data_IF_162086972060
#
_entry.id   IF_162086972060
#
_cell.length_a   1.000
_cell.length_b   1.000
_cell.length_c   1.000
_cell.angle_alpha   90.00
_cell.angle_beta   90.00
_cell.angle_gamma   90.00
#
_symmetry.space_group_name_H-M   'P 1'
#
loop_
_entity.id
_entity.type
_entity.pdbx_description
1 polymer ?
#
# COMPACT_ATOMS: atom_id res chain seq x y z
N UNK A 1 -4.90 -9.37 26.66
CA UNK A 1 -5.02 -10.52 24.99
C UNK A 1 -3.64 -9.84 24.88
N UNK A 2 -2.69 -10.25 25.50
CA UNK A 2 -1.32 -9.91 25.71
C UNK A 2 -0.50 -10.86 24.52
N UNK A 3 0.10 -10.78 23.34
CA UNK A 3 0.99 -11.52 22.78
C UNK A 3 0.49 -12.06 21.41
N UNK A 4 -0.62 -11.58 21.14
CA UNK A 4 -1.87 -12.28 20.01
C UNK A 4 -0.94 -11.69 18.90
N UNK A 5 -2.13 -12.09 17.62
CA UNK A 5 -2.09 -11.34 16.56
C UNK A 5 -2.84 -10.67 16.04
N UNK A 6 -3.54 -9.64 16.54
CA UNK A 6 -4.52 -8.72 16.69
C UNK A 6 -3.89 -7.31 15.70
N UNK A 7 -4.70 -7.25 14.51
CA UNK A 7 -3.97 -6.15 13.68
C UNK A 7 -4.99 -4.76 14.29
N UNK A 8 -6.03 -4.78 15.21
CA UNK A 8 -6.88 -3.75 15.88
C UNK A 8 -7.96 -4.41 16.81
N UNK A 9 -8.07 -3.66 17.37
CA UNK A 9 -8.79 -3.64 18.23
C UNK A 9 -9.97 -3.04 18.55
N UNK A 10 -11.77 -3.65 18.85
CA UNK A 10 -12.18 -2.61 18.77
C UNK A 10 -13.08 -2.63 20.66
N UNK A 11 -13.25 -1.83 21.11
CA UNK A 11 -13.56 -1.63 22.44
C UNK A 11 -15.03 -1.84 22.88
N UNK A 12 -15.56 -2.26 21.65
CA UNK A 12 -17.61 -2.20 21.68
C UNK A 12 -17.29 -4.12 22.14
N UNK A 13 -15.95 -4.88 21.98
CA UNK A 13 -16.23 -6.14 22.18
C UNK A 13 -16.16 -6.53 23.85
N UNK A 14 -15.42 -5.60 24.27
CA UNK A 14 -15.54 -5.49 25.78
C UNK A 14 -16.43 -4.92 26.91
N UNK A 15 -17.25 -4.24 26.07
CA UNK A 15 -18.12 -3.29 26.91
C UNK A 15 -19.16 -3.88 27.89
N UNK A 16 -19.50 -5.52 27.43
CA UNK A 16 -20.65 -5.89 28.55
C UNK A 16 -19.96 -6.63 30.03
N UNK A 17 -18.79 -6.48 30.20
CA UNK A 17 -17.69 -6.69 30.90
C UNK A 17 -17.45 -6.16 32.21
N UNK A 18 -18.70 -6.23 33.40
CA UNK A 18 -18.84 -5.18 34.35
C UNK A 18 -17.57 -4.93 35.43
N UNK A 19 -16.72 -5.97 35.75
CA UNK A 19 -15.62 -6.10 36.19
C UNK A 19 -14.41 -5.91 36.02
N UNK A 20 -14.53 -5.67 34.62
CA UNK A 20 -12.88 -5.53 33.68
C UNK A 20 -12.39 -4.20 34.17
N UNK A 21 -10.77 -4.07 34.82
CA UNK A 21 -10.50 -3.31 34.99
C UNK A 21 -9.48 -3.32 34.58
N UNK A 22 -8.44 -4.39 34.11
CA UNK A 22 -7.12 -4.40 33.25
C UNK A 22 -7.27 -5.23 31.98
N UNK A 23 -6.87 -4.25 30.91
CA UNK A 23 -6.63 -4.68 29.54
C UNK A 23 -5.27 -4.65 28.68
N UNK A 24 -4.41 -5.60 28.89
CA UNK A 24 -3.18 -5.84 28.09
C UNK A 24 -3.29 -6.24 26.60
N UNK A 25 -2.88 -5.28 25.97
CA UNK A 25 -3.03 -5.73 24.51
C UNK A 25 -1.66 -5.82 23.58
N UNK A 26 -0.84 -5.87 24.70
CA UNK A 26 0.95 -5.50 24.18
C UNK A 26 1.17 -6.69 23.76
N UNK A 27 2.39 -6.20 22.48
CA UNK A 27 3.10 -7.80 22.19
C UNK A 27 1.85 -7.73 20.73
N UNK A 28 1.19 -7.03 19.81
CA UNK A 28 0.57 -7.42 19.14
C UNK A 28 0.54 -6.75 17.83
N UNK A 29 -0.08 -6.66 16.75
CA UNK A 29 0.44 -6.23 15.54
C UNK A 29 -0.54 -4.69 15.38
N UNK A 30 -1.13 -4.13 16.25
CA UNK A 30 -2.48 -3.22 16.53
C UNK A 30 -1.86 -2.04 15.69
N UNK A 31 -2.44 -1.46 14.77
CA UNK A 31 -2.39 -0.22 13.81
C UNK A 31 -2.81 0.64 14.11
N UNK A 32 -4.35 -0.15 14.82
CA UNK A 32 -5.12 1.13 15.11
C UNK A 32 -5.88 0.25 16.11
N UNK A 33 -6.88 1.48 16.97
CA UNK A 33 -8.43 1.09 18.26
C UNK A 33 -8.62 1.82 17.74
N UNK A 34 -10.30 0.98 18.03
CA UNK A 34 -11.64 1.47 17.54
C UNK A 34 -12.29 1.91 18.86
N UNK A 35 -12.53 2.99 19.10
CA UNK A 35 -12.98 3.84 20.10
C UNK A 35 -14.41 4.69 19.58
N UNK A 36 -15.64 3.76 19.56
CA UNK A 36 -17.42 4.93 19.57
C UNK A 36 -17.46 4.84 20.43
N UNK A 37 -17.91 6.35 20.22
CA UNK A 37 -18.63 7.00 21.41
C UNK A 37 -19.22 6.60 22.63
N UNK A 38 -20.41 5.48 21.77
CA UNK A 38 -21.18 4.95 22.56
C UNK A 38 -20.30 3.75 23.97
N UNK A 39 -18.93 3.38 23.63
CA UNK A 39 -18.18 2.52 24.61
C UNK A 39 -17.98 3.69 25.82
N UNK A 40 -18.51 2.96 26.95
CA UNK A 40 -18.53 3.44 28.30
C UNK A 40 -17.48 2.39 29.57
N UNK A 41 -16.78 2.35 29.73
CA UNK A 41 -15.55 1.41 30.41
C UNK A 41 -14.60 2.51 31.64
N UNK A 42 -14.31 1.79 32.85
CA UNK A 42 -13.30 2.16 33.89
C UNK A 42 -12.20 1.68 34.05
N UNK A 43 -11.27 1.27 32.85
CA UNK A 43 -10.12 0.58 33.28
C UNK A 43 -9.14 1.09 34.47
N UNK A 44 -8.32 0.71 34.93
CA UNK A 44 -7.49 1.17 35.68
C UNK A 44 -5.93 0.70 35.23
N UNK A 45 -5.78 0.40 33.92
CA UNK A 45 -4.94 -0.42 33.50
C UNK A 45 -5.05 -0.46 32.15
N UNK A 46 -4.24 -0.12 31.25
CA UNK A 46 -3.99 -0.61 29.37
C UNK A 46 -3.09 -0.32 29.16
N UNK A 47 -2.29 -1.71 28.67
CA UNK A 47 -1.02 -1.75 28.08
C UNK A 47 -1.76 -2.14 26.41
N UNK A 48 -1.24 -0.80 25.29
CA UNK A 48 -1.31 -1.24 24.11
C UNK A 48 0.36 -1.10 23.34
N UNK A 49 1.08 -1.57 24.61
CA UNK A 49 2.76 -1.33 23.87
C UNK A 49 3.27 -1.87 23.16
N UNK A 50 4.43 -2.17 22.23
CA UNK A 50 4.94 -2.70 21.37
C UNK A 50 4.22 -3.62 19.93
N UNK A 51 3.36 -2.55 19.30
CA UNK A 51 2.43 -2.68 18.20
C UNK A 51 2.94 -2.01 17.47
N UNK A 52 2.12 -1.37 16.49
CA UNK A 52 2.14 -0.66 15.27
C UNK A 52 1.44 0.68 15.01
N UNK A 53 1.23 0.99 16.38
CA UNK A 53 0.13 1.96 16.02
C UNK A 53 1.12 3.45 15.91
N UNK A 54 0.36 4.02 14.86
CA UNK A 54 0.89 5.48 14.43
C UNK A 54 0.73 7.21 15.22
N UNK A 55 -1.08 6.61 15.77
CA UNK A 55 -2.05 7.77 17.17
C UNK A 55 -2.95 6.98 17.43
N UNK A 56 -3.23 7.49 18.93
CA UNK A 56 -3.96 6.80 19.72
C UNK A 56 -5.19 7.99 20.02
N UNK A 57 -6.07 7.74 19.93
CA UNK A 57 -7.42 9.15 19.31
C UNK A 57 -7.75 9.23 20.81
N UNK A 58 -7.78 10.81 21.05
CA UNK A 58 -8.23 11.16 22.29
C UNK A 58 -9.36 10.48 22.76
N UNK A 59 -10.41 10.01 22.66
CA UNK A 59 -11.45 9.48 22.94
C UNK A 59 -11.06 8.27 23.86
N UNK A 60 -9.87 7.44 23.89
CA UNK A 60 -9.43 6.88 24.78
C UNK A 60 -9.94 7.16 26.41
N UNK A 61 -9.15 8.50 26.53
CA UNK A 61 -9.51 9.00 27.65
C UNK A 61 -10.74 8.44 28.92
N UNK A 62 -12.32 8.46 27.91
CA UNK A 62 -13.70 7.79 28.41
C UNK A 62 -13.45 6.67 28.89
N UNK A 63 -12.42 5.90 28.60
CA UNK A 63 -12.52 4.63 28.63
C UNK A 63 -11.74 4.39 29.97
N UNK A 64 -10.97 5.33 30.45
CA UNK A 64 -10.03 5.09 31.19
C UNK A 64 -10.45 5.71 33.05
N UNK A 65 -10.16 4.62 34.12
CA UNK A 65 -10.94 5.14 35.31
C UNK A 65 -9.16 6.81 35.90
N UNK A 66 -10.40 7.51 36.62
CA UNK A 66 -8.81 8.28 37.31
C UNK A 66 -7.55 7.71 37.83
N UNK A 67 -7.11 8.56 37.34
CA UNK A 67 -5.75 7.62 37.60
C UNK A 67 -5.29 6.17 37.19
N UNK A 68 -5.75 6.01 35.82
CA UNK A 68 -5.52 4.52 34.96
C UNK A 68 -4.00 4.56 34.61
N UNK A 69 -2.76 3.31 34.50
CA UNK A 69 -2.00 3.35 34.18
C UNK A 69 -2.47 3.18 33.10
N UNK A 70 -1.15 4.23 31.67
CA UNK A 70 -1.56 3.67 30.52
C UNK A 70 -0.40 3.49 30.07
N UNK A 71 0.11 1.86 29.16
CA UNK A 71 1.80 1.63 28.22
C UNK A 71 1.24 2.23 26.93
N UNK A 72 1.91 2.88 26.58
CA UNK A 72 2.01 2.75 24.81
C UNK A 72 3.46 2.99 24.05
N UNK A 73 4.62 2.46 24.90
CA UNK A 73 5.47 2.11 24.52
C UNK A 73 5.48 1.32 23.50
N UNK A 74 7.02 1.36 22.48
CA UNK A 74 7.46 0.53 21.45
C UNK A 74 6.99 0.35 20.48
N UNK A 75 6.09 1.66 20.27
CA UNK A 75 4.71 2.34 19.01
C UNK A 75 5.69 3.27 18.16
N UNK A 76 5.83 3.15 16.78
CA UNK A 76 6.25 4.25 16.38
C UNK A 76 5.29 5.35 15.84
N UNK A 77 4.81 6.63 17.11
CA UNK A 77 4.37 7.37 17.29
C UNK A 77 4.68 8.51 15.68
N UNK A 78 3.39 8.94 14.90
CA UNK A 78 3.27 10.22 14.49
C UNK A 78 2.77 11.39 15.59
N UNK A 79 3.94 12.29 15.73
CA UNK A 79 3.08 13.10 16.72
C UNK A 79 2.93 14.68 16.35
N UNK A 80 1.66 14.65 15.95
CA UNK A 80 1.07 16.08 15.00
C UNK A 80 -0.22 16.41 16.59
N UNK A 81 -1.19 16.84 15.66
CA UNK A 81 -1.96 17.34 16.61
C UNK A 81 -3.02 16.47 17.80
N UNK A 82 -2.97 15.32 17.00
CA UNK A 82 -3.94 13.96 17.60
C UNK A 82 -3.76 13.32 18.59
N UNK A 83 -1.65 13.66 18.86
CA UNK A 83 -1.54 13.64 20.11
C UNK A 83 -1.54 14.48 20.88
N UNK A 84 -2.47 15.91 20.68
CA UNK A 84 -1.73 16.85 21.70
C UNK A 84 -2.69 16.87 23.05
N UNK A 85 -3.53 15.76 23.13
CA UNK A 85 -4.31 15.71 24.12
C UNK A 85 -3.37 15.01 25.17
N UNK A 86 -2.51 14.20 24.78
CA UNK A 86 -1.47 13.22 25.88
C UNK A 86 0.36 14.39 26.83
N UNK A 87 0.18 15.52 25.98
CA UNK A 87 0.62 16.67 26.57
C UNK A 87 0.11 17.68 27.06
N UNK A 88 -1.33 18.07 27.06
CA UNK A 88 -2.42 19.02 27.87
C UNK A 88 -2.21 18.87 29.05
N UNK A 89 -1.89 19.66 29.97
CA UNK A 89 -1.71 19.34 31.16
C UNK A 89 -2.92 19.75 32.02
N UNK A 90 -4.09 20.12 31.77
CA UNK A 90 -5.34 19.78 32.05
C UNK A 90 -5.84 19.08 31.80
N UNK A 91 -5.35 17.77 31.10
CA UNK A 91 -5.71 16.32 31.07
C UNK A 91 -5.24 15.41 31.63
N UNK A 92 -3.44 15.38 32.30
CA UNK A 92 -2.68 14.83 32.61
C UNK A 92 -2.95 14.79 34.08
N UNK A 93 -4.16 15.49 34.83
CA UNK A 93 -4.90 15.35 36.11
C UNK A 93 -5.36 14.05 36.08
N UNK A 94 -6.12 13.60 34.89
CA UNK A 94 -7.46 12.34 34.93
C UNK A 94 -6.66 10.89 34.43
N UNK A 95 -5.60 11.19 33.55
CA UNK A 95 -4.65 10.11 33.22
C UNK A 95 -3.49 10.11 33.50
N UNK A 96 -2.89 9.04 33.97
CA UNK A 96 -1.46 8.62 34.09
C UNK A 96 -1.17 7.73 33.06
N UNK A 97 -0.34 8.02 31.98
CA UNK A 97 0.14 7.66 30.88
C UNK A 97 1.59 7.29 31.80
N UNK A 98 2.19 5.92 32.18
CA UNK A 98 3.15 4.94 32.26
C UNK A 98 4.03 5.56 31.38
N UNK A 99 5.30 5.11 31.89
CA UNK A 99 6.49 5.88 30.55
C UNK A 99 6.12 6.74 29.39
N UNK A 100 5.61 7.96 30.09
CA UNK A 100 5.34 8.82 28.94
C UNK A 100 6.74 9.32 28.89
N UNK A 101 7.48 9.31 29.37
CA UNK A 101 9.35 9.70 28.61
C UNK A 101 9.84 8.61 28.26
N UNK A 102 9.16 8.00 27.71
CA UNK A 102 9.66 6.70 27.13
C UNK A 102 9.21 6.74 25.19
N UNK A 103 8.24 7.40 24.95
CA UNK A 103 7.36 7.57 23.69
C UNK A 103 8.25 8.87 23.07
N UNK A 104 8.80 8.13 21.97
CA UNK A 104 9.71 8.75 21.05
C UNK A 104 8.46 9.26 19.64
N UNK A 105 8.98 10.08 19.20
CA UNK A 105 8.09 10.73 17.73
C UNK A 105 9.06 10.22 16.89
N UNK A 106 8.40 8.72 15.78
CA UNK A 106 8.93 8.70 14.53
C UNK A 106 8.58 9.95 13.08
N UNK A 107 7.61 10.64 13.52
CA UNK A 107 7.00 10.96 12.34
C UNK A 107 6.50 12.67 13.13
N UNK A 108 6.50 13.90 12.19
CA UNK A 108 7.02 14.03 11.54
C UNK A 108 8.41 14.32 11.60
N UNK A 109 9.72 14.17 9.90
CA UNK A 109 11.06 14.60 10.38
C UNK A 109 11.48 15.32 11.60
N UNK A 110 10.80 16.65 11.50
CA UNK A 110 11.38 17.52 12.46
C UNK A 110 10.85 17.43 13.46
N UNK A 111 10.69 16.22 14.55
CA UNK A 111 10.69 15.63 15.37
C UNK A 111 11.03 13.97 15.78
N UNK A 112 11.25 13.63 14.84
CA UNK A 112 12.11 12.50 14.62
C UNK A 112 12.94 11.87 15.91
N UNK A 113 13.08 10.88 16.68
CA UNK A 113 14.00 11.01 17.86
C UNK A 113 13.40 11.67 18.82
N UNK A 114 12.79 12.65 18.71
CA UNK A 114 11.84 13.71 20.28
C UNK A 114 11.40 12.60 20.92
N UNK A 115 11.73 13.38 22.35
CA UNK A 115 10.21 12.56 23.53
C UNK A 115 9.60 13.53 23.63
N UNK A 116 8.05 12.85 23.52
CA UNK A 116 6.68 13.28 23.11
C UNK A 116 6.13 14.65 24.70
N UNK A 117 7.04 13.68 25.74
CA UNK A 117 7.13 14.49 27.29
C UNK A 117 8.20 15.95 26.86
N UNK A 118 9.08 16.31 26.07
CA UNK A 118 9.90 17.40 25.76
C UNK A 118 9.10 18.24 24.53
N UNK A 119 7.61 17.91 24.09
CA UNK A 119 7.17 18.44 23.12
C UNK A 119 6.22 19.99 23.82
N UNK A 120 6.01 20.41 23.25
CA UNK A 120 4.82 21.99 23.61
C UNK A 120 3.17 21.75 22.81
N UNK A 121 2.50 22.26 23.10
CA UNK A 121 1.41 22.32 21.87
C UNK A 121 1.57 22.59 20.66
N UNK A 122 2.48 23.85 20.33
CA UNK A 122 2.90 24.30 19.34
C UNK A 122 3.96 23.66 18.55
N UNK A 123 4.67 22.24 18.93
CA UNK A 123 5.35 21.85 18.29
C UNK A 123 4.45 20.37 17.69
N UNK A 124 3.36 20.36 18.52
CA UNK A 124 2.06 19.54 17.52
C UNK A 124 1.14 19.80 16.67
N UNK A 125 1.82 20.50 15.82
CA UNK A 125 0.96 21.08 14.42
C UNK A 125 0.05 20.16 13.75
N UNK A 126 -1.13 20.14 12.89
CA UNK A 126 -1.08 19.49 12.08
C UNK A 126 -1.65 20.34 10.93
N UNK A 127 -0.95 20.40 9.94
CA UNK A 127 -1.01 20.94 8.82
C UNK A 127 -2.61 20.31 8.25
N UNK A 128 -3.13 21.84 8.52
CA UNK A 128 -4.56 21.79 7.49
C UNK A 128 -4.23 21.62 6.19
N UNK A 129 -3.69 20.31 5.39
CA UNK A 129 -4.55 20.16 4.24
C UNK A 129 -5.64 20.06 4.97
N UNK A 130 -6.15 20.67 4.10
CA UNK A 130 -8.21 21.47 3.92
C UNK A 130 -8.89 19.71 3.79
N UNK A 131 -10.01 19.75 4.21
CA UNK A 131 -10.31 18.88 3.25
C UNK A 131 -10.56 18.15 1.65
N UNK A 132 -8.97 17.98 1.53
CA UNK A 132 -8.95 17.74 0.06
C UNK A 132 -7.22 17.87 0.65
N UNK A 133 -7.29 16.52 1.23
CA UNK A 133 -5.70 15.33 1.14
C UNK A 133 -6.10 15.75 -0.59
N UNK A 134 -4.81 15.95 -1.22
CA UNK A 134 -5.01 15.92 -2.81
C UNK A 134 -4.89 14.13 -2.80
N UNK A 135 -5.48 13.36 -3.51
CA UNK A 135 -5.69 11.64 -3.53
C UNK A 135 -3.97 11.46 -3.72
N UNK A 136 -3.43 11.01 -2.91
CA UNK A 136 -1.81 10.68 -2.90
C UNK A 136 -1.20 10.65 -1.79
N UNK A 137 -1.64 9.99 -0.74
CA UNK A 137 -1.75 8.53 0.22
C UNK A 137 -2.13 7.43 -1.09
N UNK A 138 -1.63 6.89 -2.01
CA UNK A 138 -1.81 5.72 -2.31
C UNK A 138 -1.51 4.84 -0.99
N UNK A 139 -1.17 4.70 0.32
CA UNK A 139 -0.98 4.03 1.37
C UNK A 139 -2.36 3.04 1.67
N UNK A 140 -2.28 2.03 1.72
CA UNK A 140 -3.49 1.77 2.49
C UNK A 140 -3.95 2.00 4.60
N UNK A 141 -5.13 2.72 4.22
CA UNK A 141 -5.18 3.31 5.44
C UNK A 141 -6.07 1.96 6.36
N UNK A 142 -6.25 2.39 7.73
CA UNK A 142 -6.62 1.19 8.96
C UNK A 142 -7.52 0.83 8.37
N UNK A 143 -8.67 1.03 7.82
CA UNK A 143 -9.83 0.71 7.87
C UNK A 143 -10.12 -0.71 6.67
N UNK A 144 -8.60 -0.46 5.41
CA UNK A 144 -8.37 -1.17 4.78
C UNK A 144 -7.82 -2.31 4.96
N UNK A 145 -6.61 -2.33 6.03
CA UNK A 145 -6.35 -3.63 6.29
C UNK A 145 -7.12 -4.25 7.76
N UNK A 146 -8.25 -4.05 7.95
CA UNK A 146 -9.26 -4.45 8.90
C UNK A 146 -10.15 -5.66 8.25
N UNK A 147 -10.47 -4.83 6.78
CA UNK A 147 -11.55 -5.53 6.60
C UNK A 147 -11.39 -6.90 5.04
N UNK A 148 -11.26 -7.86 5.52
CA UNK A 148 -11.77 -9.30 4.57
C UNK A 148 -12.67 -8.54 3.79
N UNK A 149 -13.02 -8.21 2.36
CA UNK A 149 -13.87 -8.44 1.74
C UNK A 149 -15.31 -9.11 1.53
N UNK A 150 -16.06 -8.35 2.26
CA UNK A 150 -17.20 -9.41 2.69
C UNK A 150 -18.11 -9.47 1.23
N UNK A 151 -17.63 -9.09 0.04
CA UNK A 151 -17.92 -9.19 -1.46
C UNK A 151 -17.68 -10.75 -1.48
N UNK A 152 -18.45 -11.41 -2.56
CA UNK A 152 -18.39 -12.64 -2.97
C UNK A 152 -17.08 -12.98 -3.84
N UNK A 153 -16.66 -14.32 -3.48
CA UNK A 153 -15.20 -14.12 -4.76
C UNK A 153 -15.60 -14.00 -6.52
N UNK A 154 -16.49 -13.97 -6.39
CA UNK A 154 -17.17 -13.93 -8.16
C UNK A 154 -17.21 -11.92 -8.35
N UNK A 155 -17.50 -11.38 -7.13
CA UNK A 155 -17.62 -9.78 -7.55
C UNK A 155 -16.25 -9.32 -7.15
N UNK A 156 -15.42 -9.94 -6.40
CA UNK A 156 -14.53 -9.45 -5.98
C UNK A 156 -13.14 -9.58 -7.30
N UNK A 157 -13.71 -10.74 -7.96
CA UNK A 157 -12.34 -10.96 -9.16
C UNK A 157 -13.38 -10.10 -10.06
N UNK A 158 -14.63 -10.14 -10.60
CA UNK A 158 -14.54 -9.02 -11.61
C UNK A 158 -14.32 -7.48 -11.31
N UNK A 159 -13.98 -6.91 -9.84
CA UNK A 159 -13.47 -5.49 -9.73
C UNK A 159 -11.71 -5.51 -9.81
N UNK A 160 -11.53 -6.88 -9.73
CA UNK A 160 -9.69 -7.23 -9.90
C UNK A 160 -9.38 -7.20 -11.22
N UNK A 161 -10.36 -7.94 -12.45
CA UNK A 161 -10.00 -7.40 -13.75
C UNK A 161 -10.50 -6.20 -14.26
N UNK A 162 -11.46 -5.86 -13.84
CA UNK A 162 -11.67 -3.96 -14.10
C UNK A 162 -10.02 -3.22 -13.85
N UNK A 163 -9.45 -3.10 -13.20
CA UNK A 163 -8.51 -2.86 -12.64
C UNK A 163 -7.28 -2.99 -13.82
N UNK A 164 -7.53 -4.42 -13.69
CA UNK A 164 -5.87 -4.82 -14.42
C UNK A 164 -5.99 -4.35 -16.00
N UNK A 165 -4.54 -3.79 -16.23
CA UNK A 165 -4.65 -3.29 -17.37
C UNK A 165 -3.58 -4.24 -18.66
N UNK A 166 -3.76 -4.34 -19.71
CA UNK A 166 -2.80 -5.23 -20.52
C UNK A 166 -2.56 -4.45 -21.49
N UNK A 167 -1.28 -4.46 -21.35
CA UNK A 167 0.27 -3.80 -22.34
C UNK A 167 0.08 -5.00 -23.79
N UNK A 168 0.04 -4.25 -25.02
CA UNK A 168 0.51 -5.28 -26.00
C UNK A 168 0.72 -4.57 -27.15
N UNK A 169 1.66 -5.43 -27.87
CA UNK A 169 2.66 -4.89 -29.08
C UNK A 169 1.66 -4.20 -30.16
N UNK A 170 2.54 -4.04 -31.13
CA UNK A 170 2.05 -3.74 -32.63
C UNK A 170 1.39 -4.68 -33.01
N UNK A 171 1.15 -6.15 -32.73
CA UNK A 171 0.56 -7.13 -33.15
C UNK A 171 -0.52 -7.84 -32.26
N UNK A 172 -1.01 -7.08 -31.70
CA UNK A 172 -1.74 -6.92 -30.43
C UNK A 172 -2.00 -8.25 -29.17
N UNK A 173 -0.21 -8.57 -29.74
CA UNK A 173 -0.06 -9.65 -28.54
C UNK A 173 0.31 -9.18 -26.72
N UNK A 174 -0.39 -9.63 -26.13
CA UNK A 174 -0.13 -9.38 -24.57
C UNK A 174 1.81 -9.52 -24.09
N UNK A 175 2.01 -7.86 -24.28
CA UNK A 175 3.74 -8.45 -23.80
C UNK A 175 4.14 -7.85 -21.95
N UNK A 176 3.09 -7.50 -21.24
CA UNK A 176 2.75 -7.21 -20.09
C UNK A 176 1.84 -7.11 -19.67
N UNK A 177 1.27 -7.48 -18.07
CA UNK A 177 0.55 -6.24 -17.48
C UNK A 177 0.53 -5.11 -17.23
N UNK A 178 -0.39 -4.81 -16.55
CA UNK A 178 -0.31 -3.87 -15.31
C UNK A 178 -1.61 -3.89 -14.53
N UNK A 179 -1.94 -2.14 -13.87
CA UNK A 179 -2.74 -1.99 -12.57
C UNK A 179 -3.33 -0.46 -12.78
N UNK A 180 -4.37 -0.22 -13.31
CA UNK A 180 -5.06 1.11 -12.66
C UNK A 180 -5.38 1.72 -11.26
N UNK A 181 -4.09 2.57 -11.22
CA UNK A 181 -3.96 3.15 -9.71
C UNK A 181 -4.31 4.14 -9.48
N UNK A 182 -4.89 4.77 -10.52
CA UNK A 182 -5.47 6.11 -9.92
C UNK A 182 -5.90 6.56 -11.84
N UNK A 183 -6.96 7.58 -11.26
CA UNK A 183 -7.39 8.07 -12.67
C UNK A 183 -6.71 8.47 -13.78
N UNK A 184 -6.87 7.89 -14.47
CA UNK A 184 -6.14 8.57 -16.23
C UNK A 184 -4.31 7.41 -16.04
N UNK A 185 -4.28 6.62 -14.80
CA UNK A 185 -2.64 6.28 -14.53
C UNK A 185 -3.11 4.60 -14.42
N UNK A 186 -1.51 4.36 -15.08
CA UNK A 186 -1.71 2.63 -15.20
C UNK A 186 0.01 2.53 -14.59
N UNK A 187 0.34 1.58 -13.41
CA UNK A 187 1.50 0.91 -13.26
C UNK A 187 1.51 -0.60 -14.11
N UNK A 188 2.84 -0.47 -14.76
CA UNK A 188 3.43 -1.79 -15.36
C UNK A 188 4.99 -1.93 -15.01
N UNK A 189 5.49 -3.03 -15.43
CA UNK A 189 6.95 -3.13 -15.83
C UNK A 189 7.67 -2.53 -16.49
N UNK A 190 8.63 -1.83 -16.09
CA UNK A 190 9.65 -0.94 -17.07
C UNK A 190 10.31 -1.55 -18.51
N UNK A 191 10.74 -2.85 -18.31
CA UNK A 191 11.38 -3.73 -19.35
C UNK A 191 10.36 -3.91 -20.54
N UNK A 192 9.25 -4.17 -20.29
CA UNK A 192 8.41 -4.84 -21.40
C UNK A 192 8.41 -3.46 -22.21
N UNK A 193 8.72 -2.32 -21.86
CA UNK A 193 8.21 -1.19 -22.68
C UNK A 193 9.27 -0.81 -22.76
N UNK A 194 10.86 -0.72 -22.92
CA UNK A 194 11.94 -0.56 -23.61
C UNK A 194 12.30 -0.91 -24.70
N UNK A 195 12.21 -2.01 -25.32
CA UNK A 195 12.21 -2.65 -26.61
C UNK A 195 11.51 -1.93 -27.49
N UNK A 196 10.38 -1.50 -27.21
CA UNK A 196 9.57 -0.48 -27.95
C UNK A 196 9.38 0.72 -28.19
N UNK A 197 10.34 1.39 -27.48
CA UNK A 197 10.60 2.88 -27.19
C UNK A 197 11.78 3.81 -28.10
N UNK A 198 11.23 3.23 -29.20
CA UNK A 198 12.74 4.09 -30.15
C UNK A 198 11.52 4.95 -31.24
N UNK A 199 10.19 4.66 -31.09
CA UNK A 199 9.33 5.46 -31.89
C UNK A 199 8.59 7.14 -30.94
N UNK A 200 8.96 7.85 -31.02
CA UNK A 200 8.76 9.38 -30.53
C UNK A 200 7.62 9.54 -31.29
N UNK A 201 6.55 9.11 -31.96
CA UNK A 201 5.56 9.38 -32.22
C UNK A 201 4.52 8.46 -32.30
N UNK A 202 4.58 7.31 -32.25
CA UNK A 202 3.65 6.06 -32.05
C UNK A 202 4.62 5.75 -30.39
N UNK A 203 3.30 5.08 -29.19
CA UNK A 203 4.18 4.37 -28.16
C UNK A 203 4.33 2.93 -28.57
N UNK A 204 4.17 2.64 -30.11
CA UNK A 204 4.77 1.41 -30.25
C UNK A 204 3.61 -0.06 -29.07
N UNK A 205 2.84 0.20 -28.47
CA UNK A 205 2.19 -0.49 -28.24
C UNK A 205 0.59 0.47 -27.75
N UNK A 206 -0.02 -0.96 -27.68
CA UNK A 206 -1.29 -0.46 -27.34
C UNK A 206 -1.48 -0.86 -25.71
N UNK A 207 -2.63 -0.22 -24.90
CA UNK A 207 -2.98 -0.61 -23.59
C UNK A 207 -4.23 -1.13 -23.61
N UNK A 208 -5.03 -2.00 -22.81
CA UNK A 208 -6.45 -2.03 -22.92
C UNK A 208 -6.86 -2.40 -21.36
N UNK A 209 -7.81 -1.81 -20.77
CA UNK A 209 -8.25 -2.07 -19.20
C UNK A 209 -9.67 -3.22 -19.54
N UNK A 210 -9.25 -4.06 -18.51
CA UNK A 210 -10.10 -4.72 -18.09
C UNK A 210 -10.27 -6.16 -19.32
N UNK A 211 -11.65 -6.11 -19.56
CA UNK A 211 -12.08 -7.03 -20.66
C UNK A 211 -12.34 -5.53 -21.87
N UNK A 212 -12.26 -4.24 -21.92
CA UNK A 212 -12.39 -3.77 -23.18
C UNK A 212 -12.00 -4.41 -24.27
N UNK A 213 -11.99 -3.91 -24.80
CA UNK A 213 -11.89 -4.71 -26.84
C UNK A 213 -10.77 -3.02 -27.04
N UNK A 214 -11.35 -1.96 -26.64
CA UNK A 214 -10.82 -0.88 -27.22
C UNK A 214 -9.85 -0.76 -26.38
N UNK A 215 -8.37 -0.24 -26.87
CA UNK A 215 -7.79 0.79 -26.43
C UNK A 215 -7.63 1.65 -25.73
N UNK A 216 -6.94 1.84 -24.78
CA UNK A 216 -6.76 3.09 -24.19
C UNK A 216 -5.64 4.88 -25.10
N UNK A 217 -6.17 6.09 -24.84
CA UNK A 217 -4.88 6.75 -25.39
C UNK A 217 -4.28 6.51 -24.77
N UNK A 218 -2.72 6.33 -24.96
CA UNK A 218 -1.41 6.78 -23.85
C UNK A 218 -1.26 7.92 -24.88
N UNK A 219 -0.70 8.89 -23.58
CA UNK A 219 0.02 10.16 -24.06
C UNK A 219 1.33 10.39 -23.21
N UNK A 220 1.69 9.47 -21.96
CA UNK A 220 2.81 9.59 -21.65
C UNK A 220 3.55 8.38 -20.97
N UNK A 221 4.39 8.22 -21.28
CA UNK A 221 5.14 6.63 -20.68
C UNK A 221 6.59 7.18 -19.48
N UNK A 222 6.20 7.21 -18.38
CA UNK A 222 7.63 7.68 -17.47
C UNK A 222 8.17 6.50 -16.66
N UNK A 223 9.31 6.48 -17.24
CA UNK A 223 9.94 4.86 -16.12
C UNK A 223 10.86 5.33 -15.13
N UNK A 224 10.82 4.62 -14.36
CA UNK A 224 11.91 4.72 -12.80
C UNK A 224 13.18 4.74 -13.24
N UNK A 225 14.00 5.73 -12.44
CA UNK A 225 15.17 6.40 -13.56
C UNK A 225 16.06 5.56 -13.21
N UNK A 226 15.89 3.93 -12.35
CA UNK A 226 17.01 3.00 -12.11
C UNK A 226 16.25 1.94 -12.86
N UNK A 227 15.93 1.73 -14.10
CA UNK A 227 15.75 1.00 -14.79
C UNK A 227 16.46 0.49 -15.96
N UNK A 228 17.41 1.23 -16.35
CA UNK A 228 18.13 0.95 -17.28
C UNK A 228 19.61 0.51 -16.84
N UNK A 229 19.77 0.32 -15.41
CA UNK A 229 20.56 -0.10 -14.75
C UNK A 229 20.23 -1.25 -14.42
N UNK A 230 18.85 -1.68 -15.09
CA UNK A 230 18.96 -3.47 -14.48
C UNK A 230 18.50 -3.52 -13.16
N UNK A 231 18.31 -3.00 -12.49
CA UNK A 231 18.05 -3.39 -11.14
C UNK A 231 16.35 -3.52 -11.19
N UNK A 232 16.00 -4.63 -11.26
CA UNK A 232 15.13 -5.52 -10.69
C UNK A 232 13.77 -5.09 -10.03
N UNK A 233 14.49 -4.64 -8.92
CA UNK A 233 13.21 -4.48 -7.75
C UNK A 233 12.89 -3.02 -8.19
N UNK A 234 13.10 -2.28 -8.95
CA UNK A 234 13.00 -0.77 -9.39
C UNK A 234 12.16 -0.81 -11.16
N UNK A 235 12.46 -2.01 -11.41
CA UNK A 235 11.74 -2.13 -12.69
C UNK A 235 10.04 -1.95 -13.16
N UNK A 236 9.57 -0.57 -13.24
CA UNK A 236 8.50 -0.55 -12.86
C UNK A 236 8.43 0.90 -14.13
N UNK A 237 7.15 0.96 -14.44
CA UNK A 237 7.30 1.96 -15.44
C UNK A 237 5.42 2.39 -15.32
N UNK A 238 5.30 4.10 -15.30
CA UNK A 238 3.84 5.00 -15.43
C UNK A 238 3.52 4.95 -16.75
N UNK A 239 1.95 4.95 -16.80
CA UNK A 239 1.55 5.03 -18.34
C UNK A 239 0.39 6.03 -18.11
N UNK A 240 0.63 7.32 -18.19
CA UNK A 240 -0.41 8.39 -18.22
C UNK A 240 -1.48 7.86 -19.35
N UNK A 241 -2.73 7.99 -19.15
CA UNK A 241 -4.03 7.94 -20.57
C UNK A 241 -4.74 8.67 -20.19
N UNK A 242 -6.08 8.47 -21.70
CA UNK A 242 -7.04 9.11 -21.54
C UNK A 242 -7.98 8.10 -21.43
N UNK A 243 -9.00 7.43 -20.79
CA UNK A 243 -9.83 6.93 -21.51
C UNK A 243 -11.13 7.76 -21.61
N UNK A 244 -12.31 6.55 -21.72
CA UNK A 244 -13.40 7.09 -22.34
C UNK A 244 -14.45 7.70 -20.85
N UNK A 245 -15.55 7.84 -21.15
CA UNK A 245 -15.89 7.95 -19.84
C UNK A 245 -15.43 7.99 -18.40
N UNK A 246 -15.29 8.87 -17.33
CA UNK A 246 -15.02 8.55 -16.21
C UNK A 246 -15.81 7.85 -15.48
N UNK A 247 -15.55 6.29 -14.91
CA UNK A 247 -15.97 5.28 -14.10
C UNK A 247 -15.83 5.79 -13.42
N UNK A 248 -17.13 6.58 -12.39
CA UNK A 248 -17.08 6.74 -11.19
C UNK A 248 -17.32 5.39 -10.30
N UNK A 249 -17.25 4.68 -10.66
CA UNK A 249 -17.04 3.52 -9.77
C UNK A 249 -16.07 2.38 -9.79
N UNK A 250 -14.68 3.20 -9.85
CA UNK A 250 -13.16 2.20 -9.89
C UNK A 250 -12.39 2.52 -8.34
N UNK A 251 -12.89 1.61 -7.67
CA UNK A 251 -12.09 1.60 -6.30
C UNK A 251 -10.63 1.13 -6.80
N UNK A 252 -9.70 2.12 -6.18
CA UNK A 252 -8.42 2.01 -6.61
C UNK A 252 -7.56 1.32 -6.00
N UNK A 253 -6.28 0.24 -6.32
CA UNK A 253 -5.69 -0.16 -4.82
C UNK A 253 -5.11 1.18 -3.67
N UNK A 254 -5.02 0.27 -2.74
CA UNK A 254 -3.99 0.85 -1.80
C UNK A 254 -2.70 0.29 -1.50
N UNK A 255 -1.60 0.59 -1.53
CA UNK A 255 -0.04 0.12 -1.56
C UNK A 255 -0.34 -0.05 0.06
N UNK A 256 0.79 -1.42 0.11
CA UNK A 256 0.58 -1.95 1.54
C UNK A 256 1.74 -0.91 2.12
N UNK A 257 2.39 -0.64 2.58
CA UNK A 257 3.86 -0.37 3.57
C UNK A 257 4.79 -1.24 3.80
N UNK A 258 5.79 -1.40 4.18
CA UNK A 258 6.65 -2.83 4.57
C UNK A 258 5.88 -3.51 6.14
N UNK A 259 5.69 -2.14 6.89
CA UNK A 259 5.78 -2.68 7.95
C UNK A 259 4.11 -3.06 7.95
N UNK A 260 3.40 -2.99 7.21
CA UNK A 260 1.72 -3.52 7.04
C UNK A 260 2.12 -4.47 6.79
N UNK A 261 2.64 -4.84 5.31
CA UNK A 261 2.77 -6.29 4.93
C UNK A 261 3.68 -7.08 5.90
N UNK A 262 4.60 -6.90 6.33
CA UNK A 262 5.60 -7.53 7.73
C UNK A 262 3.96 -8.38 8.68
N UNK A 263 3.13 -7.23 8.74
CA UNK A 263 2.13 -7.66 9.71
C UNK A 263 1.06 -8.29 9.37
N UNK A 264 0.35 -7.77 8.45
CA UNK A 264 -0.79 -8.49 7.69
C UNK A 264 -0.21 -9.92 7.53
N UNK A 265 1.00 -9.76 6.79
CA UNK A 265 1.18 -11.23 6.57
C UNK A 265 2.00 -12.69 7.19
N UNK A 266 2.05 -12.00 8.40
CA UNK A 266 2.13 -13.09 9.72
C UNK A 266 0.87 -14.00 9.79
N UNK A 267 -0.28 -12.99 9.51
CA UNK A 267 -1.77 -13.56 9.59
C UNK A 267 -2.34 -14.13 8.43
N UNK A 268 -2.24 -13.37 7.32
CA UNK A 268 -3.11 -13.53 6.51
C UNK A 268 -1.69 -13.98 5.14
N UNK A 269 -1.37 -15.36 4.95
CA UNK A 269 -0.57 -15.80 3.60
C UNK A 269 -1.36 -15.98 2.63
N UNK A 270 -2.61 -15.61 2.76
CA UNK A 270 -3.60 -16.01 0.79
C UNK A 270 -3.30 -14.44 0.11
N UNK A 271 -3.23 -14.95 -1.11
CA UNK A 271 -2.91 -13.48 -2.21
C UNK A 271 -3.52 -14.00 -3.30
N UNK A 272 -4.04 -12.72 -4.06
CA UNK A 272 -5.04 -12.83 -5.14
C UNK A 272 -4.26 -12.14 -6.31
N UNK A 273 -3.99 -12.55 -7.49
CA UNK A 273 -3.01 -11.45 -8.75
C UNK A 273 -4.46 -11.96 -10.09
N UNK A 274 -4.40 -10.84 -11.15
CA UNK A 274 -4.73 -10.88 -11.80
C UNK A 274 -3.81 -11.30 -13.16
N UNK A 275 -3.88 -11.91 -13.81
CA UNK A 275 -2.47 -12.29 -15.37
C UNK A 275 -3.05 -12.84 -16.15
N UNK A 276 -1.98 -12.84 -17.98
CA UNK A 276 -2.50 -13.41 -18.73
C UNK A 276 -2.26 -15.13 -18.64
N UNK A 277 -3.31 -15.82 -19.43
CA UNK A 277 -2.95 -17.11 -19.92
C UNK A 277 -2.71 -17.51 -20.97
N UNK A 278 -1.14 -17.71 -21.44
CA UNK A 278 -0.87 -18.36 -22.68
C UNK A 278 -1.39 -19.99 -22.92
N UNK A 279 -2.02 -19.91 -23.51
CA UNK A 279 -2.41 -21.79 -24.68
C UNK A 279 -2.02 -21.70 -25.91
N UNK A 280 -0.63 -22.09 -25.82
CA UNK A 280 0.33 -22.80 -27.01
C UNK A 280 0.21 -21.77 -28.25
N UNK A 281 -0.08 -20.64 -28.68
CA UNK A 281 -0.60 -20.03 -30.03
C UNK A 281 -0.47 -18.70 -29.47
N UNK A 282 -1.73 -17.98 -28.37
CA UNK A 282 -1.30 -16.76 -27.86
C UNK A 282 -1.98 -16.59 -26.43
N UNK A 283 -1.82 -15.31 -25.83
CA UNK A 283 -2.34 -14.94 -24.73
C UNK A 283 -4.23 -14.77 -24.86
N UNK A 284 -4.79 -16.11 -24.24
CA UNK A 284 -6.19 -15.67 -24.72
C UNK A 284 -7.09 -15.37 -24.02
N UNK A 285 -6.26 -15.88 -22.48
CA UNK A 285 -7.79 -15.07 -21.04
C UNK A 285 -7.20 -14.54 -20.16
N UNK A 286 -7.41 -13.00 -19.94
CA UNK A 286 -7.58 -12.87 -18.85
C UNK A 286 -8.08 -13.38 -17.75
N UNK A 287 -7.24 -13.86 -16.26
CA UNK A 287 -8.07 -14.78 -15.43
C UNK A 287 -7.68 -14.17 -13.82
N UNK A 288 -8.25 -13.94 -13.03
CA UNK A 288 -7.59 -14.01 -11.29
C UNK A 288 -6.95 -15.29 -11.24
N UNK A 289 -5.80 -15.51 -9.94
CA UNK A 289 -4.86 -16.87 -9.76
C UNK A 289 -5.21 -16.14 -8.34
N UNK A 290 -4.85 -17.45 -7.38
CA UNK A 290 -4.62 -17.42 -5.73
C UNK A 290 -3.89 -18.65 -5.84
N UNK A 291 -2.68 -17.83 -4.88
CA UNK A 291 -1.80 -18.09 -4.42
C UNK A 291 -0.98 -18.28 -3.02
N UNK A 292 -0.70 -18.94 -2.57
CA UNK A 292 -0.17 -18.20 -0.98
C UNK A 292 1.31 -17.94 -1.55
N UNK A 293 1.38 -16.66 0.27
CA UNK A 293 3.14 -16.06 -0.19
C UNK A 293 3.96 -17.58 0.64
N UNK A 294 4.99 -17.16 -0.39
CA UNK A 294 6.13 -18.38 -0.37
C UNK A 294 7.14 -17.77 0.83
N UNK A 295 8.02 -18.73 1.55
CA UNK A 295 9.19 -18.46 2.48
C UNK A 295 9.87 -18.53 1.61
N UNK A 296 10.28 -19.14 0.38
CA UNK A 296 11.36 -19.55 -0.58
C UNK A 296 11.40 -17.91 -1.51
N UNK A 297 12.75 -16.96 -1.29
CA UNK A 297 12.40 -16.03 -2.69
C UNK A 297 13.89 -16.19 -3.22
N UNK A 298 14.28 -16.13 -4.49
CA UNK A 298 15.58 -16.63 -5.28
C UNK A 298 16.33 -14.64 -4.58
N UNK A 299 15.35 -13.76 -3.88
CA UNK A 299 16.54 -12.68 -3.09
C UNK A 299 15.21 -12.14 -1.98
N UNK A 300 15.80 -11.95 -1.04
CA UNK A 300 14.67 -11.08 0.47
C UNK A 300 14.13 -9.76 0.03
N UNK A 301 14.64 -9.86 -1.28
CA UNK A 301 14.24 -8.16 -2.32
C UNK A 301 12.77 -8.45 -2.59
N UNK A 302 12.60 -9.42 -2.87
CA UNK A 302 11.48 -10.05 -3.42
C UNK A 302 10.30 -10.23 -2.51
N UNK A 303 8.95 -10.39 -3.11
CA UNK A 303 7.66 -10.86 -2.59
C UNK A 303 7.28 -12.55 -3.61
N UNK A 304 7.18 -13.52 -2.89
CA UNK A 304 7.27 -14.65 -3.54
C UNK A 304 5.72 -15.56 -2.85
N UNK A 305 5.09 -15.79 -4.66
CA UNK A 305 4.22 -16.55 -3.81
C UNK A 305 3.84 -18.21 -4.86
N UNK A 306 3.51 -18.98 -3.92
CA UNK A 306 3.55 -20.06 -5.20
C UNK A 306 2.04 -20.33 -5.12
N UNK A 307 1.93 -20.82 -6.32
CA UNK A 307 0.42 -20.80 -6.92
C UNK A 307 -0.17 -22.53 -7.01
N UNK A 308 -0.87 -22.69 -6.72
CA UNK A 308 -1.32 -24.48 -6.24
C UNK A 308 -1.74 -25.14 -7.93
N UNK A 309 -0.62 -25.79 -8.07
CA UNK A 309 -0.34 -26.69 -9.82
C UNK A 309 -1.18 -27.10 -9.79
N UNK A 310 -2.54 -27.72 -9.02
CA UNK A 310 -3.67 -28.44 -9.45
C UNK A 310 -4.61 -27.85 -10.37
N UNK A 311 -4.58 -26.48 -10.68
CA UNK A 311 -5.21 -25.99 -11.93
C UNK A 311 -4.61 -25.25 -12.96
N UNK A 312 -3.56 -25.50 -13.63
CA UNK A 312 -2.56 -25.29 -14.56
C UNK A 312 -2.50 -26.44 -15.21
N UNK A 313 -2.87 -26.80 -16.38
CA UNK A 313 -2.69 -27.88 -17.31
C UNK A 313 -0.99 -27.52 -17.40
N UNK A 314 -0.50 -28.94 -18.32
CA UNK A 314 1.20 -28.93 -18.03
C UNK A 314 1.45 -28.19 -19.21
N UNK A 315 0.81 -27.06 -20.27
CA UNK A 315 1.00 -26.64 -21.25
C UNK A 315 0.43 -24.74 -20.98
N UNK A 316 0.39 -24.69 -19.95
CA UNK A 316 -0.25 -22.98 -19.85
C UNK A 316 0.73 -22.52 -18.82
N UNK A 317 1.28 -21.08 -19.56
CA UNK A 317 1.99 -20.15 -19.20
C UNK A 317 1.42 -19.08 -18.56
N UNK A 318 2.06 -18.48 -17.28
CA UNK A 318 1.50 -16.76 -16.57
C UNK A 318 2.20 -15.92 -17.13
N UNK A 319 1.52 -15.06 -17.98
CA UNK A 319 2.27 -13.49 -18.34
C UNK A 319 2.66 -12.98 -16.99
N UNK A 320 3.79 -13.05 -15.60
CA UNK A 320 3.59 -12.43 -14.29
C UNK A 320 3.94 -11.04 -14.36
N UNK A 321 4.12 -10.50 -15.79
CA UNK A 321 5.19 -8.99 -15.83
C UNK A 321 3.82 -8.05 -15.45
N UNK A 322 4.25 -7.45 -15.03
CA UNK A 322 3.16 -6.26 -14.10
C UNK A 322 1.52 -7.07 -14.15
N UNK A 323 1.81 -8.28 -13.31
CA UNK A 323 0.29 -8.33 -12.67
C UNK A 323 0.40 -7.94 -11.18
N UNK A 324 -0.87 -7.79 -10.75
CA UNK A 324 -0.72 -6.78 -9.75
C UNK A 324 -0.92 -7.84 -8.34
N UNK A 325 -0.32 -7.97 -7.31
CA UNK A 325 -0.24 -8.64 -6.38
C UNK A 325 -1.03 -8.41 -5.21
N UNK A 326 -2.06 -8.98 -4.51
CA UNK A 326 -3.11 -8.17 -3.39
C UNK A 326 -2.31 -9.54 -2.56
N UNK A 327 -2.47 -9.29 -1.43
CA UNK A 327 -2.55 -9.66 -0.15
C UNK A 327 -3.78 -9.86 0.84
N UNK A 328 -4.45 -11.18 0.71
CA UNK A 328 -5.48 -11.28 0.95
C UNK A 328 -6.60 -12.38 -0.14
N UNK A 329 -7.82 -12.02 -0.15
CA UNK A 329 -8.98 -12.72 -0.94
C UNK A 329 -9.17 -11.44 -2.21
N UNK A 330 -9.85 -11.99 -3.62
CA UNK A 330 -10.09 -11.06 -4.56
C UNK A 330 -11.24 -10.37 -3.88
N UNK A 331 -11.07 -9.27 -4.44
CA UNK A 331 -11.95 -8.29 -3.99
C UNK A 331 -11.18 -7.40 -2.77
N UNK A 332 -9.96 -7.66 -1.72
CA UNK A 332 -9.26 -6.91 -1.33
C UNK A 332 -8.28 -5.79 -1.84
N UNK A 333 -8.61 -4.39 -1.46
CA UNK A 333 -7.77 -3.80 -2.47
C UNK A 333 -6.11 -3.50 -2.01
N UNK A 334 -5.64 -4.00 -1.33
CA UNK A 334 -4.36 -4.31 -0.08
C UNK A 334 -3.58 -4.58 -0.97
N UNK A 335 -2.76 -3.77 -2.37
CA UNK A 335 -1.41 -4.51 -2.93
C UNK A 335 -0.17 -4.53 -2.57
N UNK A 336 0.58 -5.64 -2.43
CA UNK A 336 1.40 -5.83 -1.99
C UNK A 336 2.81 -5.40 -3.31
N UNK A 337 2.26 -5.75 -4.27
CA UNK A 337 3.53 -5.64 -5.50
C UNK A 337 3.04 -5.91 -6.73
N UNK A 338 4.29 -5.88 -7.52
CA UNK A 338 4.01 -5.92 -9.27
C UNK A 338 4.71 -7.28 -9.45
N UNK A 339 4.12 -7.90 -10.33
CA UNK A 339 4.64 -9.46 -10.84
C UNK A 339 6.04 -9.06 -11.86
N UNK A 340 7.06 -9.74 -11.85
CA UNK A 340 8.41 -9.34 -12.38
C UNK A 340 8.62 -11.04 -12.72
N UNK A 341 8.99 -11.29 -14.26
CA UNK A 341 9.25 -12.63 -14.34
C UNK A 341 11.29 -12.58 -13.80
N UNK A 342 11.69 -13.85 -13.23
CA UNK A 342 12.55 -13.81 -12.39
C UNK A 342 12.86 -15.77 -12.55
N UNK A 343 13.56 -16.14 -12.61
CA UNK A 343 14.05 -17.56 -12.59
C UNK A 343 13.99 -18.49 -11.61
N UNK A 344 13.07 -19.12 -11.26
CA UNK A 344 12.84 -19.45 -9.77
C UNK A 344 13.01 -21.45 -9.78
N UNK A 345 13.42 -21.38 -8.34
CA UNK A 345 13.56 -23.31 -8.18
C UNK A 345 12.59 -24.18 -8.81
N UNK A 346 11.27 -23.45 -8.66
CA UNK A 346 10.14 -24.05 -8.94
C UNK A 346 8.96 -23.25 -9.81
N UNK A 347 8.51 -24.27 -10.92
CA UNK A 347 7.96 -23.55 -11.82
C UNK A 347 6.53 -23.05 -11.43
N UNK A 348 5.98 -23.14 -10.23
CA UNK A 348 4.90 -22.77 -9.72
C UNK A 348 4.92 -21.52 -8.78
N UNK A 349 6.22 -20.85 -8.66
CA UNK A 349 6.25 -19.71 -8.23
C UNK A 349 6.54 -18.30 -8.90
N UNK A 350 6.39 -17.39 -8.11
CA UNK A 350 6.43 -15.85 -8.95
C UNK A 350 6.62 -15.15 -8.11
N UNK A 351 7.78 -14.06 -8.66
CA UNK A 351 8.44 -12.94 -7.56
C UNK A 351 7.64 -11.72 -8.37
N UNK A 352 7.33 -10.91 -6.86
CA UNK A 352 6.33 -9.41 -7.37
C UNK A 352 7.55 -8.25 -6.62
N UNK A 353 7.70 -7.26 -7.06
CA UNK A 353 8.29 -6.20 -6.58
C UNK A 353 7.56 -5.85 -5.62
N UNK A 354 7.65 -5.31 -4.25
CA UNK A 354 7.40 -4.88 -3.15
C UNK A 354 6.94 -3.33 -3.85
N UNK A 355 5.31 -3.41 -3.49
CA UNK A 355 5.33 -2.03 -3.61
C UNK A 355 5.43 -0.89 -3.05
N UNK A 356 5.90 -0.98 -2.06
CA UNK A 356 6.98 -0.08 -1.16
C UNK A 356 8.21 0.70 -1.72
N UNK A 357 8.55 -0.49 -2.18
CA UNK A 357 10.25 -0.03 -2.73
C UNK A 357 9.70 1.24 -3.68
N UNK A 358 9.06 1.32 -4.99
CA UNK A 358 8.77 2.32 -5.17
C UNK A 358 7.36 3.42 -5.01
N UNK A 359 6.67 3.14 -3.69
CA UNK A 359 5.62 3.83 -3.76
C UNK A 359 5.80 5.68 -3.98
N UNK A 360 7.29 6.08 -3.39
CA UNK A 360 7.18 7.31 -3.33
C UNK A 360 7.33 8.04 -4.97
N UNK A 361 8.18 7.20 -5.23
CA UNK A 361 8.71 7.81 -6.81
C UNK A 361 7.29 7.96 -7.52
N UNK A 362 6.43 6.92 -7.41
CA UNK A 362 4.86 6.27 -8.05
C UNK A 362 4.22 8.09 -8.02
N UNK A 363 4.41 8.19 -6.45
CA UNK A 363 2.85 9.36 -5.62
C UNK A 363 4.44 11.10 -6.02
N UNK A 364 5.19 11.20 -6.24
CA UNK A 364 5.99 12.16 -6.59
C UNK A 364 5.85 12.76 -7.93
N UNK A 365 6.21 11.61 -8.73
CA UNK A 365 5.92 11.71 -10.25
C UNK A 365 4.09 12.20 -10.44
N UNK A 366 3.13 11.08 -10.20
CA UNK A 366 2.02 11.13 -10.66
C UNK A 366 1.11 13.27 -9.83
N UNK A 367 1.67 13.08 -8.64
CA UNK A 367 1.40 15.05 -8.09
C UNK A 367 2.33 15.64 -9.05
N UNK A 368 3.71 15.58 -9.13
CA UNK A 368 4.32 16.54 -10.21
C UNK A 368 3.92 16.71 -11.98
N UNK A 369 2.83 15.71 -12.42
CA UNK A 369 2.57 15.74 -14.22
C UNK A 369 1.43 16.28 -13.49
N UNK A 370 0.19 15.91 -12.91
CA UNK A 370 -1.19 16.65 -12.81
C UNK A 370 -0.91 17.80 -12.30
N UNK A 371 -0.07 17.89 -11.54
CA UNK A 371 -0.11 19.55 -11.27
C UNK A 371 0.33 20.18 -12.21
N UNK A 372 1.18 20.44 -12.83
CA UNK A 372 2.26 20.87 -14.45
C UNK A 372 1.77 20.64 -15.53
N UNK A 373 0.79 19.13 -15.97
CA UNK A 373 0.29 18.87 -17.13
C UNK A 373 -1.10 19.37 -17.24
N UNK A 374 -1.60 19.86 -18.54
CA UNK A 374 -2.95 19.94 -19.15
C UNK A 374 -3.05 18.93 -20.23
N UNK A 375 -4.49 18.23 -20.37
CA UNK A 375 -4.34 16.88 -21.12
C UNK A 375 -5.38 18.02 -22.46
N UNK A 376 -5.28 17.39 -23.58
CA UNK A 376 -6.09 17.96 -24.71
C UNK A 376 -6.38 16.75 -25.45
N UNK A 377 -6.79 17.50 -26.38
CA UNK A 377 -6.87 16.24 -27.85
C UNK A 377 -5.82 15.97 -28.02
N UNK A 378 -4.82 16.61 -28.39
CA UNK A 378 -3.91 16.52 -29.38
C UNK A 378 -2.56 15.47 -28.35
N UNK A 379 -2.30 15.84 -26.64
CA UNK A 379 -1.78 14.98 -26.28
C UNK A 379 -1.94 15.76 -25.02
N UNK A 380 -0.64 15.54 -24.15
CA UNK A 380 -0.48 16.74 -23.00
C UNK A 380 0.49 17.90 -23.62
N UNK A 381 -0.04 19.05 -22.77
CA UNK A 381 0.80 20.37 -22.52
C UNK A 381 1.19 20.65 -21.20
N UNK A 382 2.65 20.22 -20.86
CA UNK A 382 3.79 20.48 -19.59
C UNK A 382 4.26 21.48 -19.34
N UNK A 383 4.15 22.52 -18.11
CA UNK A 383 5.02 23.46 -17.86
C UNK A 383 6.52 22.28 -17.58
N UNK A 384 7.65 22.99 -17.48
CA UNK A 384 8.63 22.06 -16.81
C UNK A 384 8.83 21.19 -15.51
N UNK A 385 8.56 19.98 -16.08
CA UNK A 385 8.17 18.67 -14.74
C UNK A 385 10.01 18.76 -14.19
N UNK A 386 9.90 18.07 -12.69
CA UNK A 386 10.75 18.43 -12.10
C UNK A 386 10.57 16.62 -11.91
N UNK A 387 11.07 15.90 -12.17
CA UNK A 387 10.49 14.52 -12.02
C UNK A 387 12.50 13.91 -11.74
N UNK A 388 12.05 12.70 -10.55
CA UNK A 388 13.36 12.27 -9.75
C UNK A 388 14.34 12.01 -10.82
N UNK A 389 15.76 12.36 -10.86
CA UNK A 389 16.84 11.81 -11.23
C UNK A 389 17.26 10.44 -11.01
N UNK A 390 18.50 9.60 -11.98
CA UNK A 390 19.11 8.93 -11.31
C UNK A 390 19.63 9.01 -10.43
N UNK A 391 20.28 10.36 -9.92
CA UNK A 391 21.36 10.87 -9.13
C UNK A 391 20.77 11.09 -7.86
N UNK A 392 19.16 11.56 -7.39
CA UNK A 392 18.02 11.69 -6.92
C UNK A 392 18.29 10.21 -6.11
N UNK A 393 18.33 9.42 -7.03
CA UNK A 393 17.29 7.77 -6.58
C UNK A 393 18.84 7.26 -6.13
N UNK A 394 19.80 7.69 -6.83
CA UNK A 394 21.19 6.44 -6.15
C UNK A 394 21.52 7.31 -4.49
N UNK A 395 21.12 8.41 -4.38
CA UNK A 395 21.17 9.32 -3.44
C UNK A 395 20.25 8.26 -1.85
N UNK A 396 19.08 8.71 -2.65
CA UNK A 396 18.27 7.39 -1.55
C UNK A 396 18.35 6.16 -1.17
N UNK A 397 19.36 5.46 -1.88
CA UNK A 397 19.96 3.79 -1.73
C UNK A 397 21.27 4.22 -0.77
N UNK A 398 21.67 5.32 -0.67
CA UNK A 398 22.86 5.22 0.36
C UNK A 398 22.07 4.79 1.69
N UNK A 399 23.07 4.08 2.52
CA UNK A 399 22.60 3.99 4.16
C UNK A 399 23.01 5.33 4.64
N UNK A 400 21.95 5.77 5.35
CA UNK A 400 22.19 7.42 6.27
C UNK A 400 23.15 7.10 6.75
N UNK A 401 24.07 7.82 6.47
CA UNK A 401 25.59 7.43 7.75
C UNK A 401 24.89 8.34 8.98
N UNK A 402 24.71 7.50 10.22
CA UNK A 402 24.34 7.83 11.13
C UNK A 402 25.35 8.95 11.54
N UNK A 403 25.12 10.40 12.11
CA UNK A 403 25.44 11.22 12.45
C UNK A 403 24.91 11.59 14.32
#
# INVERSE_FOLDING_TARGET
>A
MKGNKLLNFNFTWITNLPQLSSVDLSSNYLFWVDLPDTVKLSLKELSIADNNLKTVPAGLKKILAQSAFVDMTGNAMDCDCKLRWLIDPALSTVVHVDKFEDIICKSPDRLHGRKLKHLVDSDLECTESNHQQPQSTLTCDAMTLQQQSSLSPRLGNKLSIKRHATILDNNLQPIANGIVIADGWILTVGSALEGVAQATVNSGFSVRIGRSKKPVRVIRTLYHPLVPMKMHQYNVALIRYVGGKKTKDVDYPCFLTQNQFESVSKIVRKVSFTTRLSTKRRYAKLKPKKGRLSRACVSEKFICSKVKAGKQKKNESLLIDGSPLYLGRPGDSRMAGLGVYMKTSNLFEYAFIPIWSVSDWIGTVMKEFDSKCTINRRGATCEHLQLPSIEDMIMELQPMEEH
#
